data_IF_884656684479
#
_entry.id   IF_884656684479
#
_cell.length_a   1.000
_cell.length_b   1.000
_cell.length_c   1.000
_cell.angle_alpha   90.00
_cell.angle_beta   90.00
_cell.angle_gamma   90.00
#
_symmetry.space_group_name_H-M   'P 1'
#
loop_
_entity.id
_entity.type
_entity.pdbx_description
1 polymer ?
#
# COMPACT_ATOMS: atom_id res chain seq x y z
N UNK A 1 9.24 27.33 55.53
CA UNK A 1 8.15 26.52 55.36
C UNK A 1 7.09 27.08 54.56
N UNK A 2 6.74 26.25 54.22
CA UNK A 2 6.40 24.64 53.82
C UNK A 2 6.68 24.88 52.06
N UNK A 3 6.86 23.21 52.32
CA UNK A 3 7.49 22.59 50.32
C UNK A 3 5.71 22.28 49.95
N UNK A 4 5.44 22.57 48.68
CA UNK A 4 4.30 21.80 48.55
C UNK A 4 4.88 21.39 47.14
N UNK A 5 4.77 20.29 46.71
CA UNK A 5 5.45 19.23 45.65
C UNK A 5 4.39 18.93 44.68
N UNK A 6 4.15 19.32 43.91
CA UNK A 6 3.43 18.36 42.63
C UNK A 6 3.36 17.36 42.17
N UNK A 7 2.11 16.48 42.18
CA UNK A 7 2.94 14.98 41.63
C UNK A 7 2.98 15.17 39.82
N UNK A 8 3.98 14.65 39.50
CA UNK A 8 4.09 14.50 38.03
C UNK A 8 3.09 13.19 38.04
N UNK A 9 2.08 12.89 36.85
CA UNK A 9 1.10 12.36 36.57
C UNK A 9 2.03 11.34 35.77
N UNK A 10 2.33 10.27 35.98
CA UNK A 10 3.01 9.27 34.87
C UNK A 10 1.77 8.86 33.86
N UNK A 11 1.47 9.46 32.80
CA UNK A 11 0.45 9.34 31.46
C UNK A 11 1.01 7.97 30.69
N UNK A 12 1.92 6.74 31.45
CA UNK A 12 2.19 5.62 30.55
C UNK A 12 0.88 4.82 30.37
N UNK A 13 0.02 4.97 29.11
CA UNK A 13 -1.11 4.63 28.70
C UNK A 13 -0.40 2.99 28.01
N UNK A 14 -0.50 2.13 28.39
CA UNK A 14 0.14 0.78 28.47
C UNK A 14 -0.80 0.51 27.33
N UNK A 15 -1.02 0.61 26.27
CA UNK A 15 -1.89 -0.34 24.97
C UNK A 15 -2.16 -1.62 25.72
N UNK A 16 -2.91 -2.25 25.87
CA UNK A 16 -3.50 -3.17 26.85
C UNK A 16 -3.09 -4.38 25.48
N UNK A 17 -2.45 -5.04 25.96
CA UNK A 17 -2.20 -6.08 24.79
C UNK A 17 -2.95 -7.12 25.06
N UNK A 18 -4.35 -7.23 24.56
CA UNK A 18 -5.06 -8.75 24.88
C UNK A 18 -4.99 -9.21 23.15
N UNK A 19 -4.46 -10.26 23.54
CA UNK A 19 -4.84 -11.28 22.35
C UNK A 19 -5.57 -12.27 22.59
N UNK A 20 -6.70 -12.21 21.91
CA UNK A 20 -7.95 -13.27 22.37
C UNK A 20 -7.15 -14.25 21.01
N UNK A 21 -6.79 -14.81 22.37
CA UNK A 21 -6.31 -16.51 21.89
C UNK A 21 -7.72 -17.26 22.17
N UNK A 22 -8.83 -17.29 21.37
CA UNK A 22 -9.89 -17.81 21.19
C UNK A 22 -9.45 -19.32 21.84
N UNK A 23 -8.96 -19.88 22.78
CA UNK A 23 -8.78 -21.23 22.78
C UNK A 23 -9.22 -22.28 21.65
N UNK A 24 -8.22 -22.57 21.34
CA UNK A 24 -8.65 -23.36 20.48
C UNK A 24 -9.64 -24.64 20.67
N UNK A 25 -10.79 -24.64 20.93
CA UNK A 25 -11.66 -25.67 21.39
C UNK A 25 -12.02 -26.32 20.51
N UNK A 26 -11.07 -27.65 20.04
CA UNK A 26 -11.21 -28.81 18.83
C UNK A 26 -12.49 -29.28 19.60
N UNK A 27 -13.69 -28.52 18.78
CA UNK A 27 -15.13 -29.50 18.59
C UNK A 27 -15.18 -30.35 17.47
N UNK A 28 -14.40 -31.33 17.60
CA UNK A 28 -14.50 -32.88 16.99
C UNK A 28 -13.53 -32.28 15.89
N UNK A 29 -12.66 -32.06 16.05
CA UNK A 29 -11.32 -32.19 14.63
C UNK A 29 -11.66 -30.88 14.08
N UNK A 30 -12.56 -29.94 13.95
CA UNK A 30 -12.31 -28.37 12.96
C UNK A 30 -11.46 -27.81 13.58
N UNK A 31 -10.82 -27.72 13.02
CA UNK A 31 -9.82 -25.77 13.15
C UNK A 31 -10.97 -24.87 12.84
N UNK A 32 -11.02 -24.08 13.80
CA UNK A 32 -11.62 -22.64 13.63
C UNK A 32 -10.51 -21.71 13.08
N UNK A 33 -11.04 -20.54 12.15
CA UNK A 33 -10.43 -19.56 11.85
C UNK A 33 -10.46 -18.73 12.86
N UNK A 34 -9.51 -18.17 13.50
CA UNK A 34 -9.28 -16.95 14.42
C UNK A 34 -9.38 -15.72 13.44
N UNK A 35 -10.18 -14.83 14.11
CA UNK A 35 -10.08 -13.38 13.94
C UNK A 35 -8.90 -12.99 14.84
N UNK A 36 -7.74 -12.24 14.15
CA UNK A 36 -6.96 -11.32 14.35
C UNK A 36 -7.51 -9.99 14.95
N UNK A 37 -7.37 -9.31 16.04
CA UNK A 37 -8.33 -8.34 16.39
C UNK A 37 -7.36 -7.32 17.11
N UNK A 38 -7.29 -5.89 16.70
CA UNK A 38 -6.57 -5.22 17.21
C UNK A 38 -7.00 -3.89 17.52
N UNK A 39 -7.17 -3.76 19.08
CA UNK A 39 -8.09 -2.35 19.40
C UNK A 39 -6.90 -1.63 20.02
N UNK A 40 -7.69 -0.05 19.21
CA UNK A 40 -6.78 0.69 19.73
C UNK A 40 -8.08 2.12 20.28
N UNK A 41 -8.78 1.98 21.51
CA UNK A 41 -9.08 2.92 21.98
C UNK A 41 -8.73 4.37 22.32
N UNK A 42 -9.83 5.53 21.50
CA UNK A 42 -9.33 6.59 21.58
C UNK A 42 -9.95 7.58 22.18
N UNK A 43 -9.95 8.94 22.94
CA UNK A 43 -11.43 9.46 22.83
C UNK A 43 -11.58 10.53 21.90
N UNK A 44 -12.43 10.04 20.85
CA UNK A 44 -12.78 10.47 20.05
C UNK A 44 -14.69 10.77 20.51
N UNK A 45 -14.98 11.28 20.57
CA UNK A 45 -16.65 11.65 20.71
C UNK A 45 -17.79 10.81 19.46
N UNK A 46 -18.24 10.05 20.00
CA UNK A 46 -19.11 8.96 19.10
C UNK A 46 -18.62 8.54 17.90
N UNK A 47 -17.48 8.63 17.70
CA UNK A 47 -17.22 7.68 16.19
C UNK A 47 -16.13 6.81 16.93
N UNK A 48 -16.59 5.22 15.68
CA UNK A 48 -15.75 3.95 15.36
C UNK A 48 -15.06 4.15 14.11
N UNK A 49 -14.23 3.73 13.85
CA UNK A 49 -13.66 3.07 12.52
C UNK A 49 -13.11 2.01 12.84
N UNK A 50 -13.41 0.54 11.93
CA UNK A 50 -13.05 -0.67 11.68
C UNK A 50 -12.26 -0.73 10.05
N UNK A 51 -10.94 -1.27 10.55
CA UNK A 51 -10.16 -2.17 9.08
C UNK A 51 -10.10 -3.32 9.38
N UNK A 52 -10.50 -3.94 8.17
CA UNK A 52 -10.55 -5.63 8.21
C UNK A 52 -9.61 -5.70 7.17
N UNK A 53 -8.29 -5.98 7.28
CA UNK A 53 -7.42 -6.50 6.03
C UNK A 53 -7.30 -7.58 6.10
N UNK A 54 -7.45 -8.31 4.79
CA UNK A 54 -7.91 -9.48 4.16
C UNK A 54 -6.23 -10.05 3.25
N UNK A 55 -5.40 -10.58 3.66
CA UNK A 55 -4.50 -10.95 3.11
C UNK A 55 -4.66 -11.24 1.59
N UNK A 56 -3.88 -11.17 0.44
CA UNK A 56 -3.51 -11.02 -0.91
C UNK A 56 -4.79 -9.86 -1.95
N UNK A 57 -4.04 -9.35 -2.17
CA UNK A 57 -4.52 -8.70 -3.18
C UNK A 57 -4.28 -8.94 -4.70
N UNK A 58 -3.96 -7.36 -5.53
CA UNK A 58 -3.47 -8.00 -6.91
C UNK A 58 -2.01 -8.48 -6.79
N UNK A 59 -1.41 -8.44 -6.02
CA UNK A 59 -0.10 -9.47 -6.29
C UNK A 59 -0.35 -11.16 -5.81
N UNK A 60 -1.04 -11.00 -5.80
CA UNK A 60 -2.22 -12.61 -5.34
C UNK A 60 -3.00 -13.08 -7.07
N UNK A 61 -2.85 -12.24 -7.96
CA UNK A 61 -3.84 -12.49 -8.64
C UNK A 61 -3.09 -13.45 -9.82
N UNK A 62 -3.79 -14.80 -9.68
CA UNK A 62 -3.56 -15.85 -10.71
C UNK A 62 -3.38 -15.39 -12.29
N UNK A 63 -2.22 -16.02 -12.85
CA UNK A 63 -2.43 -15.30 -14.52
C UNK A 63 -3.81 -15.84 -15.36
N UNK A 64 -3.94 -14.98 -16.19
CA UNK A 64 -5.10 -15.08 -16.87
C UNK A 64 -6.17 -14.62 -15.92
N UNK A 65 -6.10 -13.92 -15.01
CA UNK A 65 -7.20 -13.64 -14.20
C UNK A 65 -7.27 -12.64 -13.41
N UNK A 66 -5.68 -11.49 -13.77
CA UNK A 66 -5.51 -10.39 -13.34
C UNK A 66 -6.61 -8.96 -13.13
N UNK A 67 -6.42 -8.76 -11.96
CA UNK A 67 -7.76 -7.41 -11.39
C UNK A 67 -9.09 -8.40 -10.79
N UNK A 68 -8.86 -9.68 -10.74
CA UNK A 68 -9.79 -10.36 -9.68
C UNK A 68 -10.24 -9.94 -8.68
N UNK A 69 -8.83 -9.66 -7.94
CA UNK A 69 -9.02 -9.25 -6.01
C UNK A 69 -9.75 -7.95 -6.47
N UNK A 70 -9.50 -6.82 -7.25
CA UNK A 70 -10.10 -5.53 -7.59
C UNK A 70 -11.56 -5.29 -7.73
N UNK A 71 -11.94 -6.64 -8.68
CA UNK A 71 -13.31 -7.02 -9.34
C UNK A 71 -13.86 -7.01 -7.92
N UNK A 72 -13.48 -8.07 -7.13
CA UNK A 72 -14.17 -8.49 -5.95
C UNK A 72 -14.17 -7.54 -5.12
N UNK A 73 -13.09 -6.91 -4.76
CA UNK A 73 -13.48 -6.06 -3.95
C UNK A 73 -14.45 -4.63 -4.23
N UNK A 74 -14.94 -4.00 -5.72
CA UNK A 74 -15.78 -3.50 -5.78
C UNK A 74 -17.27 -4.32 -5.63
N UNK A 75 -17.07 -5.39 -5.62
CA UNK A 75 -18.68 -6.50 -5.61
C UNK A 75 -19.10 -6.56 -3.94
N UNK A 76 -17.86 -6.77 -3.19
CA UNK A 76 -18.59 -6.71 -1.20
C UNK A 76 -19.10 -5.82 -0.79
N UNK A 77 -19.05 -4.74 -1.76
CA UNK A 77 -20.06 -3.38 -1.12
C UNK A 77 -21.65 -3.72 -1.80
N UNK A 78 -21.85 -4.54 -2.87
CA UNK A 78 -22.73 -4.78 -3.43
C UNK A 78 -23.82 -5.80 -3.38
N UNK A 79 -23.65 -6.28 -1.30
CA UNK A 79 -24.83 -7.05 -1.18
C UNK A 79 -23.95 -8.08 -0.03
N UNK A 80 -24.97 -8.66 0.88
CA UNK A 80 -24.08 -9.62 1.70
C UNK A 80 -24.89 -10.22 2.13
N UNK A 81 -24.81 -11.34 3.03
CA UNK A 81 -25.71 -11.82 4.15
C UNK A 81 -27.49 -11.52 3.75
N UNK A 82 -28.08 -11.61 4.59
CA UNK A 82 -29.31 -10.37 4.80
C UNK A 82 -29.68 -9.26 4.04
N UNK A 83 -28.67 -8.50 3.63
CA UNK A 83 -28.71 -7.44 2.82
C UNK A 83 -28.05 -7.53 1.65
N UNK A 84 -29.50 -7.41 0.49
CA UNK A 84 -28.69 -6.45 -1.22
C UNK A 84 -28.36 -5.64 -1.17
N UNK A 85 -28.01 -5.31 -2.43
CA UNK A 85 -27.15 -4.22 -2.97
C UNK A 85 -28.02 -2.72 -2.59
N UNK A 86 -29.39 -2.63 -2.11
CA UNK A 86 -30.29 -1.92 -2.21
C UNK A 86 -29.54 -1.29 -0.57
N UNK A 87 -30.51 -2.54 0.17
CA UNK A 87 -30.83 -2.41 1.54
C UNK A 87 -29.49 -2.70 2.35
N UNK A 88 -28.08 -2.35 1.76
CA UNK A 88 -26.89 -2.51 2.23
C UNK A 88 -26.40 -0.91 1.79
N UNK A 89 -27.01 -0.23 1.10
CA UNK A 89 -26.95 0.97 0.73
C UNK A 89 -27.55 1.77 1.75
N UNK A 90 -28.80 1.71 1.81
CA UNK A 90 -29.57 2.26 2.74
C UNK A 90 -29.30 1.77 4.16
N UNK A 91 -29.26 1.02 4.96
CA UNK A 91 -28.50 0.76 6.04
C UNK A 91 -27.04 1.53 6.17
N UNK A 92 -26.03 1.58 5.74
CA UNK A 92 -25.50 2.45 5.55
C UNK A 92 -25.27 3.84 5.65
N UNK A 93 -25.75 4.07 4.37
CA UNK A 93 -26.12 5.76 4.33
C UNK A 93 -27.37 6.60 5.76
N UNK A 94 -28.43 5.38 5.82
CA UNK A 94 -29.30 5.61 6.86
C UNK A 94 -28.79 5.84 7.99
N UNK A 95 -27.18 5.46 8.54
CA UNK A 95 -26.56 5.40 10.01
C UNK A 95 -25.70 6.69 9.71
N UNK A 96 -25.56 7.17 8.51
CA UNK A 96 -24.09 8.46 7.93
C UNK A 96 -23.04 7.71 8.33
N UNK A 97 -23.15 6.41 7.87
CA UNK A 97 -21.57 5.76 7.87
C UNK A 97 -21.11 5.77 6.51
N UNK A 98 -19.46 5.14 6.65
CA UNK A 98 -18.38 5.16 5.47
C UNK A 98 -18.82 3.99 5.23
N UNK A 99 -18.69 2.87 4.13
CA UNK A 99 -18.11 1.38 4.07
C UNK A 99 -17.52 1.48 2.57
N UNK A 100 -16.43 1.23 2.17
CA UNK A 100 -15.69 0.39 1.18
C UNK A 100 -14.84 -0.24 1.03
N UNK A 101 -14.32 -0.81 -0.17
CA UNK A 101 -13.45 -1.87 0.15
C UNK A 101 -12.48 -1.78 -0.94
N UNK A 102 -11.23 -1.38 -0.59
CA UNK A 102 -10.21 -0.79 -1.40
C UNK A 102 -8.65 -2.22 -2.01
N UNK A 103 -8.38 -2.10 -2.51
CA UNK A 103 -7.88 -3.11 -3.49
C UNK A 103 -6.10 -2.77 -3.71
N UNK A 104 -5.55 -3.27 -2.74
CA UNK A 104 -3.83 -3.09 -2.46
C UNK A 104 -3.01 -4.05 -3.32
N UNK A 105 -1.84 -4.12 -3.58
CA UNK A 105 -1.12 -5.63 -4.56
C UNK A 105 -1.11 -6.53 -2.81
N UNK A 106 -0.76 -6.02 -1.44
CA UNK A 106 -0.48 -6.76 -0.57
C UNK A 106 -2.03 -7.38 0.22
N UNK A 107 -2.83 -6.67 -0.45
CA UNK A 107 -4.09 -7.12 0.45
C UNK A 107 -5.07 -6.73 0.12
N UNK A 108 -6.98 -6.89 0.29
CA UNK A 108 -7.86 -6.14 0.64
C UNK A 108 -7.95 -5.78 1.87
N UNK A 109 -8.79 -3.94 1.81
CA UNK A 109 -9.35 -3.18 2.96
C UNK A 109 -10.22 -3.13 2.97
N UNK A 110 -11.10 -3.66 3.88
CA UNK A 110 -12.95 -3.56 4.11
C UNK A 110 -12.71 -2.13 5.06
N UNK A 111 -12.98 -0.71 4.90
CA UNK A 111 -12.74 0.31 5.82
C UNK A 111 -14.43 0.65 6.40
N UNK A 112 -14.39 0.77 7.27
CA UNK A 112 -15.92 1.25 7.64
C UNK A 112 -15.91 2.21 8.80
N UNK A 113 -16.78 3.69 8.48
CA UNK A 113 -16.49 4.12 9.92
C UNK A 113 -18.30 4.88 9.78
N UNK A 114 -18.60 4.91 11.63
CA UNK A 114 -19.92 4.77 12.03
C UNK A 114 -19.51 5.42 13.39
N UNK A 115 -20.85 6.06 13.41
CA UNK A 115 -21.11 6.49 15.00
C UNK A 115 -20.99 5.37 16.05
N UNK A 116 -20.71 5.52 17.04
CA UNK A 116 -20.67 4.38 18.27
C UNK A 116 -21.86 3.59 18.59
N UNK A 117 -22.98 4.12 18.44
CA UNK A 117 -24.33 3.63 18.28
C UNK A 117 -24.60 2.86 17.24
N UNK A 118 -24.13 2.96 16.24
CA UNK A 118 -24.49 2.12 15.15
C UNK A 118 -23.63 0.77 14.72
N UNK A 119 -22.69 1.30 15.77
CA UNK A 119 -21.25 -0.22 15.35
C UNK A 119 -22.05 -1.53 15.52
N UNK A 120 -22.34 -1.94 16.72
CA UNK A 120 -23.14 -2.95 16.73
C UNK A 120 -23.27 -3.64 15.06
N UNK A 121 -24.45 -2.92 14.58
CA UNK A 121 -25.53 -3.16 13.88
C UNK A 121 -24.49 -3.13 12.44
N UNK A 122 -23.47 -2.23 12.11
CA UNK A 122 -22.77 -2.27 11.25
C UNK A 122 -21.55 -2.84 10.76
N UNK A 123 -21.02 -3.43 11.93
CA UNK A 123 -19.97 -4.41 12.10
C UNK A 123 -20.17 -5.90 11.87
N UNK A 124 -21.39 -6.46 11.81
CA UNK A 124 -22.05 -7.17 11.23
C UNK A 124 -21.72 -7.06 9.84
N UNK A 125 -21.81 -6.45 8.92
CA UNK A 125 -21.18 -6.26 7.75
C UNK A 125 -19.93 -7.03 7.51
N UNK A 126 -18.94 -6.50 8.15
CA UNK A 126 -17.67 -7.15 7.46
C UNK A 126 -17.37 -8.39 7.92
N UNK A 127 -18.50 -8.93 8.63
CA UNK A 127 -18.32 -10.80 8.55
C UNK A 127 -18.97 -11.48 7.31
N UNK A 128 -20.24 -10.67 7.27
CA UNK A 128 -21.02 -11.33 6.37
C UNK A 128 -20.35 -10.89 4.57
N UNK A 129 -19.41 -9.64 4.67
CA UNK A 129 -19.04 -9.48 3.48
C UNK A 129 -17.37 -10.65 2.97
N UNK A 130 -17.09 -11.23 3.79
CA UNK A 130 -16.23 -12.55 3.80
C UNK A 130 -16.68 -13.97 4.00
N UNK A 131 -17.84 -14.07 4.00
CA UNK A 131 -18.70 -15.25 4.47
C UNK A 131 -19.29 -15.52 2.85
N UNK A 132 -20.33 -14.53 2.93
CA UNK A 132 -21.70 -14.28 2.28
C UNK A 132 -22.20 -13.35 1.27
N UNK A 133 -21.20 -13.07 0.19
CA UNK A 133 -20.97 -12.09 -0.68
C UNK A 133 -22.43 -12.58 -1.64
N UNK A 134 -23.23 -11.95 -1.85
CA UNK A 134 -24.03 -11.99 -3.20
C UNK A 134 -23.56 -12.44 -4.05
N UNK A 135 -22.61 -11.74 -4.59
CA UNK A 135 -22.38 -11.40 -6.25
C UNK A 135 -23.25 -11.93 -7.31
N UNK A 136 -23.80 -10.76 -7.04
CA UNK A 136 -25.16 -10.70 -7.98
C UNK A 136 -24.98 -10.61 -9.52
N UNK A 137 -24.98 -11.90 -10.39
CA UNK A 137 -24.64 -11.27 -11.53
C UNK A 137 -25.05 -10.52 -13.03
N UNK A 138 -26.04 -9.29 -12.16
CA UNK A 138 -25.89 -7.93 -12.71
C UNK A 138 -25.23 -7.08 -12.07
N UNK A 139 -24.87 -7.04 -10.69
CA UNK A 139 -23.80 -5.99 -10.36
C UNK A 139 -22.46 -6.95 -10.85
N UNK A 140 -22.20 -7.84 -11.26
CA UNK A 140 -20.32 -8.24 -11.36
C UNK A 140 -20.31 -8.34 -12.81
N UNK A 141 -21.64 -7.94 -13.45
CA UNK A 141 -21.53 -8.03 -14.89
C UNK A 141 -21.21 -6.08 -14.91
N UNK A 142 -21.86 -5.27 -14.19
CA UNK A 142 -21.58 -3.84 -14.19
C UNK A 142 -20.80 -3.46 -13.81
N UNK A 143 -20.04 -4.42 -12.57
CA UNK A 143 -18.51 -3.79 -11.81
C UNK A 143 -17.68 -4.11 -12.70
N UNK A 144 -17.48 -5.26 -13.85
CA UNK A 144 -16.73 -5.70 -14.66
C UNK A 144 -16.85 -4.70 -15.66
N UNK A 145 -17.89 -3.87 -15.98
CA UNK A 145 -17.87 -3.03 -17.19
C UNK A 145 -17.14 -1.42 -16.50
N UNK A 146 -17.49 -1.11 -15.43
CA UNK A 146 -16.99 0.32 -14.78
C UNK A 146 -15.04 -0.19 -14.35
N UNK A 147 -15.06 -1.83 -14.27
CA UNK A 147 -13.52 -1.53 -14.34
C UNK A 147 -12.58 -1.54 -15.73
N UNK A 148 -13.59 -2.28 -16.83
CA UNK A 148 -12.95 -2.39 -18.20
C UNK A 148 -12.92 -0.63 -18.47
N UNK A 149 -13.85 0.63 -17.72
CA UNK A 149 -13.69 1.51 -18.23
C UNK A 149 -12.95 2.61 -17.62
N UNK A 150 -12.55 2.12 -16.42
CA UNK A 150 -11.30 2.53 -15.58
C UNK A 150 -9.92 2.14 -16.48
N UNK A 151 -9.84 0.82 -16.60
CA UNK A 151 -8.44 0.73 -17.49
C UNK A 151 -8.29 1.75 -18.76
N UNK A 152 -9.70 1.71 -19.60
CA UNK A 152 -9.25 2.28 -20.72
C UNK A 152 -9.39 4.05 -19.75
N UNK A 153 -9.70 4.93 -19.01
CA UNK A 153 -9.02 6.32 -18.76
C UNK A 153 -7.82 5.93 -18.35
N UNK A 154 -7.47 4.73 -17.53
CA UNK A 154 -6.16 4.92 -17.06
C UNK A 154 -5.08 4.84 -18.43
N UNK A 155 -5.32 4.43 -19.37
CA UNK A 155 -4.04 4.03 -20.28
C UNK A 155 -4.29 5.53 -21.54
N UNK A 156 -5.42 6.47 -21.04
CA UNK A 156 -5.25 7.99 -21.83
C UNK A 156 -3.90 8.87 -20.62
N UNK A 157 -3.80 8.06 -19.72
CA UNK A 157 -3.04 8.55 -19.01
C UNK A 157 -1.34 8.44 -19.14
N UNK A 158 -0.08 9.57 -19.42
CA UNK A 158 0.99 9.07 -19.66
C UNK A 158 1.88 8.70 -18.45
N UNK A 159 1.25 9.61 -17.13
CA UNK A 159 1.83 8.86 -15.84
C UNK A 159 1.40 7.09 -15.37
N UNK A 160 0.59 6.91 -15.83
CA UNK A 160 0.02 5.46 -15.75
C UNK A 160 1.06 4.84 -16.70
N UNK A 161 1.11 5.22 -17.80
CA UNK A 161 1.54 3.92 -19.22
C UNK A 161 3.24 4.45 -18.94
N UNK A 162 3.79 5.54 -18.24
CA UNK A 162 5.07 5.16 -17.70
C UNK A 162 5.13 4.35 -16.81
N UNK A 163 4.52 4.09 -15.75
CA UNK A 163 4.57 3.26 -14.36
C UNK A 163 4.38 1.89 -14.95
N UNK A 164 3.70 1.84 -15.74
CA UNK A 164 3.25 0.32 -15.76
C UNK A 164 4.36 0.14 -16.90
N UNK A 165 5.02 0.92 -18.07
CA UNK A 165 6.20 0.19 -18.56
C UNK A 165 7.33 0.11 -17.61
N UNK A 166 7.53 0.74 -16.45
CA UNK A 166 8.77 0.15 -15.48
C UNK A 166 8.44 -0.62 -14.43
N UNK A 167 6.63 -0.87 -13.87
CA UNK A 167 6.70 -1.94 -13.42
C UNK A 167 6.61 -3.35 -13.89
N UNK A 168 6.20 -3.22 -15.44
CA UNK A 168 6.44 -4.48 -16.05
C UNK A 168 8.13 -4.98 -16.30
N UNK A 169 9.11 -3.89 -16.50
CA UNK A 169 10.90 -4.50 -16.16
C UNK A 169 10.89 -4.79 -14.98
N UNK A 170 10.40 -4.42 -14.14
CA UNK A 170 10.99 -4.20 -12.93
C UNK A 170 10.49 -5.70 -11.65
N UNK A 171 9.46 -5.80 -12.01
CA UNK A 171 8.78 -7.14 -11.83
C UNK A 171 8.02 -8.29 -12.83
N UNK A 172 8.02 -7.93 -13.86
CA UNK A 172 7.59 -8.60 -15.18
C UNK A 172 6.51 -9.30 -14.67
N UNK A 173 6.04 -10.64 -14.88
CA UNK A 173 4.76 -11.54 -14.27
C UNK A 173 4.96 -11.93 -12.70
N UNK A 174 5.64 -11.09 -11.91
CA UNK A 174 5.98 -11.30 -10.51
C UNK A 174 4.74 -10.90 -9.74
N UNK A 175 4.76 -10.97 -8.98
CA UNK A 175 3.55 -10.03 -7.85
C UNK A 175 3.38 -8.45 -7.94
N UNK A 176 4.41 -8.35 -8.05
CA UNK A 176 3.66 -6.24 -8.34
C UNK A 176 4.01 -5.69 -9.47
N UNK A 177 3.89 -6.82 -10.77
CA UNK A 177 4.23 -6.70 -12.34
C UNK A 177 3.08 -6.13 -13.05
N UNK A 178 1.96 -5.70 -12.69
CA UNK A 178 0.48 -5.34 -13.04
C UNK A 178 -0.15 -4.48 -12.01
N UNK A 179 -0.54 -3.35 -12.50
CA UNK A 179 -2.10 -2.85 -11.50
C UNK A 179 -2.84 -3.08 -11.06
N UNK A 180 -3.58 -2.95 -10.49
CA UNK A 180 -4.62 -4.09 -9.30
C UNK A 180 -6.10 -3.88 -9.96
N UNK A 181 -6.14 -3.09 -10.82
CA UNK A 181 -7.37 -3.53 -12.17
C UNK A 181 -7.05 -3.90 -12.92
N UNK A 182 -6.17 -4.74 -13.42
CA UNK A 182 -5.31 -5.69 -13.80
C UNK A 182 -5.46 -5.73 -15.22
N UNK A 183 -5.78 -6.70 -16.18
CA UNK A 183 -5.40 -6.69 -18.08
C UNK A 183 -7.18 -6.66 -18.31
N UNK A 184 -7.25 -6.08 -19.50
CA UNK A 184 -8.76 -5.51 -20.60
C UNK A 184 -8.88 -7.29 -20.72
N UNK A 185 -8.59 -8.20 -20.93
CA UNK A 185 -8.24 -9.55 -21.52
C UNK A 185 -9.14 -10.91 -20.38
N UNK A 186 -8.20 -10.34 -19.68
CA UNK A 186 -8.47 -11.18 -18.07
C UNK A 186 -9.87 -10.83 -17.70
N UNK A 187 -10.38 -9.17 -17.34
CA UNK A 187 -11.50 -8.48 -17.02
C UNK A 187 -12.57 -9.30 -17.42
N UNK A 188 -12.67 -9.49 -19.04
CA UNK A 188 -13.61 -10.01 -19.30
C UNK A 188 -13.91 -11.64 -19.83
N UNK A 189 -12.96 -11.96 -19.27
CA UNK A 189 -13.39 -13.46 -18.98
C UNK A 189 -13.85 -14.03 -17.34
N UNK A 190 -13.69 -12.64 -16.37
CA UNK A 190 -13.93 -12.73 -14.65
C UNK A 190 -15.50 -13.13 -14.64
N UNK A 191 -15.80 -14.50 -14.35
CA UNK A 191 -17.09 -14.23 -13.65
C UNK A 191 -17.42 -15.09 -12.13
N UNK A 192 -18.60 -15.26 -11.93
CA UNK A 192 -19.16 -15.68 -10.72
C UNK A 192 -18.44 -16.86 -9.59
N UNK A 193 -17.92 -17.91 -11.06
CA UNK A 193 -16.88 -18.82 -10.73
C UNK A 193 -15.91 -18.88 -9.81
N UNK A 194 -14.82 -17.75 -10.88
CA UNK A 194 -13.64 -17.40 -9.99
C UNK A 194 -13.70 -16.32 -8.94
N UNK A 195 -14.68 -15.67 -8.93
CA UNK A 195 -14.77 -14.61 -7.42
C UNK A 195 -15.10 -15.29 -6.31
N UNK A 196 -15.96 -16.59 -6.73
CA UNK A 196 -16.56 -17.36 -5.44
C UNK A 196 -15.15 -18.02 -5.13
N UNK A 197 -14.57 -18.74 -6.07
CA UNK A 197 -13.20 -19.23 -5.45
C UNK A 197 -12.33 -18.64 -4.86
N UNK A 198 -12.34 -17.44 -4.74
CA UNK A 198 -11.29 -15.96 -4.43
C UNK A 198 -12.01 -15.87 -2.71
N UNK A 199 -13.30 -15.99 -2.80
CA UNK A 199 -14.06 -15.69 -1.57
C UNK A 199 -13.58 -16.83 -0.53
N UNK A 200 -13.66 -17.95 -1.22
CA UNK A 200 -12.97 -19.20 0.06
C UNK A 200 -11.99 -19.10 0.41
N UNK A 201 -11.10 -18.85 -0.89
CA UNK A 201 -9.50 -18.36 -0.39
C UNK A 201 -9.18 -17.45 0.49
N UNK A 202 -9.66 -16.34 0.69
CA UNK A 202 -9.53 -15.56 1.13
C UNK A 202 -10.29 -15.40 2.52
N UNK A 203 -11.51 -16.51 2.98
CA UNK A 203 -11.89 -16.68 3.65
C UNK A 203 -11.17 -17.47 5.10
N UNK A 204 -10.38 -18.37 4.14
CA UNK A 204 -9.49 -19.00 4.90
C UNK A 204 -8.48 -18.56 5.29
N UNK A 205 -7.57 -17.10 5.32
CA UNK A 205 -6.78 -16.02 5.85
C UNK A 205 -7.44 -16.12 6.80
N UNK A 206 -6.61 -15.80 8.17
CA UNK A 206 -6.91 -14.97 9.08
C UNK A 206 -6.72 -13.67 8.81
N UNK A 207 -7.81 -12.75 8.76
CA UNK A 207 -8.13 -11.43 8.37
C UNK A 207 -7.88 -10.81 9.75
N UNK A 208 -7.22 -9.29 9.97
CA UNK A 208 -6.89 -8.85 10.98
C UNK A 208 -8.20 -7.67 10.68
N UNK A 209 -8.91 -7.85 11.86
CA UNK A 209 -9.80 -6.31 12.14
C UNK A 209 -9.15 -5.46 13.44
N UNK A 210 -8.91 -4.18 12.70
CA UNK A 210 -8.59 -3.05 13.62
C UNK A 210 -9.85 -2.21 13.75
N UNK A 211 -9.43 -1.94 15.28
CA UNK A 211 -10.74 -0.66 15.60
C UNK A 211 -10.06 0.32 16.32
N UNK A 212 -10.51 1.18 16.00
CA UNK A 212 -10.18 2.53 16.39
C UNK A 212 -11.44 3.93 16.99
N UNK A 213 -11.05 4.43 17.92
CA UNK A 213 -12.58 5.43 18.24
C UNK A 213 -13.07 5.02 19.51
N UNK A 214 -14.25 5.32 20.18
CA UNK A 214 -15.17 5.13 21.42
C UNK A 214 -15.29 4.09 21.00
N UNK A 215 -14.56 2.87 21.73
CA UNK A 215 -15.06 1.45 21.34
C UNK A 215 -15.49 1.38 22.77
N UNK A 216 -16.77 0.62 23.23
CA UNK A 216 -17.15 -0.27 24.28
C UNK A 216 -16.54 -0.87 24.73
N UNK A 217 -16.82 -1.81 26.18
CA UNK A 217 -16.13 -2.20 26.87
C UNK A 217 -16.17 -3.82 26.30
N UNK A 218 -17.30 -3.93 26.29
CA UNK A 218 -17.86 -5.00 25.50
C UNK A 218 -17.96 -5.78 24.06
N UNK A 219 -16.93 -4.76 23.81
CA UNK A 219 -17.37 -4.95 21.99
C UNK A 219 -16.54 -6.07 21.94
N UNK A 220 -15.35 -7.06 22.54
CA UNK A 220 -15.00 -8.19 21.81
C UNK A 220 -15.80 -9.16 22.17
N UNK A 221 -16.78 -9.20 23.13
CA UNK A 221 -17.84 -10.26 23.35
C UNK A 221 -19.27 -10.11 22.39
N UNK A 222 -19.33 -8.64 21.74
CA UNK A 222 -20.79 -8.81 21.07
C UNK A 222 -20.13 -9.13 19.75
N UNK A 223 -18.38 -8.75 19.23
CA UNK A 223 -18.47 -9.30 17.98
C UNK A 223 -18.71 -10.77 18.05
N UNK A 224 -17.89 -11.74 18.95
CA UNK A 224 -18.46 -12.63 19.24
C UNK A 224 -19.36 -13.46 19.11
N UNK A 225 -20.37 -12.74 19.51
CA UNK A 225 -22.13 -12.95 19.32
C UNK A 225 -22.67 -12.27 18.05
N UNK A 226 -22.23 -11.93 16.73
CA UNK A 226 -22.34 -11.82 15.96
C UNK A 226 -22.62 -12.82 14.98
N UNK A 227 -23.76 -13.22 14.21
CA UNK A 227 -24.06 -14.78 13.39
C UNK A 227 -22.91 -14.31 12.53
N UNK A 228 -22.84 -13.02 11.71
CA UNK A 228 -21.66 -13.38 10.32
C UNK A 228 -20.15 -13.90 11.01
N UNK A 229 -19.89 -13.46 11.91
CA UNK A 229 -18.37 -13.69 12.73
C UNK A 229 -18.93 -15.09 13.31
N UNK A 230 -19.38 -15.43 13.86
CA UNK A 230 -19.80 -16.95 14.40
C UNK A 230 -19.84 -17.53 13.19
N UNK A 231 -20.32 -17.86 12.01
CA UNK A 231 -20.12 -18.30 10.74
C UNK A 231 -19.05 -18.32 10.02
N UNK A 232 -18.28 -16.93 10.01
CA UNK A 232 -16.91 -17.50 9.61
C UNK A 232 -16.45 -17.91 10.34
N UNK A 233 -16.12 -17.99 11.53
CA UNK A 233 -15.31 -18.94 12.81
C UNK A 233 -15.51 -20.77 12.65
N UNK A 234 -16.52 -21.00 12.08
CA UNK A 234 -17.09 -22.28 11.89
C UNK A 234 -16.43 -22.54 10.28
N UNK A 235 -16.64 -21.92 9.37
CA UNK A 235 -15.87 -22.36 8.04
C UNK A 235 -14.75 -23.15 8.57
N UNK A 236 -14.44 -24.24 7.83
CA UNK A 236 -13.56 -25.12 7.83
C UNK A 236 -11.87 -24.07 6.94
N UNK A 237 -11.29 -24.24 8.05
CA UNK A 237 -9.73 -23.99 7.52
C UNK A 237 -9.21 -24.94 6.37
N UNK A 238 -9.47 -24.55 5.01
CA UNK A 238 -8.59 -25.14 3.72
C UNK A 238 -7.39 -25.73 4.16
N UNK A 239 -7.00 -26.81 4.13
CA UNK A 239 -5.56 -27.27 4.44
C UNK A 239 -4.74 -26.26 3.98
N UNK A 240 -3.40 -25.79 4.60
CA UNK A 240 -2.50 -24.91 4.36
C UNK A 240 -2.00 -25.01 2.96
N UNK A 241 -2.61 -24.62 2.28
CA UNK A 241 -1.46 -24.75 0.85
C UNK A 241 -0.23 -24.16 1.58
N UNK A 242 0.62 -25.19 0.97
CA UNK A 242 1.94 -25.03 1.31
C UNK A 242 2.46 -23.56 0.52
N UNK A 243 2.54 -22.66 1.07
CA UNK A 243 3.17 -21.83 0.31
C UNK A 243 4.07 -22.07 -0.67
N UNK A 244 4.13 -22.11 -1.48
CA UNK A 244 5.23 -22.39 -2.47
C UNK A 244 6.17 -21.10 -2.30
N UNK A 245 6.67 -21.07 -0.92
CA UNK A 245 7.34 -19.70 -0.47
C UNK A 245 8.53 -21.31 -0.92
N UNK A 246 8.90 -21.19 -2.08
CA UNK A 246 9.69 -21.26 -2.65
C UNK A 246 10.76 -19.82 -2.84
N UNK A 247 11.63 -19.95 -2.02
CA UNK A 247 12.94 -19.02 -2.39
C UNK A 247 13.36 -19.31 -3.47
N UNK A 248 12.32 -19.47 -4.38
CA UNK A 248 12.71 -19.49 -5.88
C UNK A 248 13.21 -17.69 -5.82
N UNK A 249 14.36 -17.75 -5.37
CA UNK A 249 14.96 -16.45 -5.76
C UNK A 249 14.94 -17.00 -7.24
N UNK A 250 13.97 -16.85 -8.35
CA UNK A 250 13.59 -16.83 -9.20
C UNK A 250 14.38 -15.18 -9.18
N UNK A 251 15.18 -15.37 -9.69
CA UNK A 251 15.98 -14.37 -10.72
C UNK A 251 15.12 -14.74 -12.07
N UNK A 252 14.32 -14.96 -12.06
CA UNK A 252 13.49 -14.53 -13.17
C UNK A 252 14.37 -13.14 -13.88
N UNK A 253 14.89 -13.92 -15.11
CA UNK A 253 15.70 -13.34 -15.76
C UNK A 253 15.03 -11.87 -16.36
N UNK A 254 16.17 -10.80 -15.18
CA UNK A 254 15.51 -9.19 -15.05
C UNK A 254 15.42 -9.05 -16.66
N UNK A 255 13.95 -8.53 -17.10
CA UNK A 255 14.69 -7.95 -19.43
C UNK A 255 15.99 -7.38 -19.37
N UNK A 256 16.42 -8.13 -20.01
CA UNK A 256 17.47 -7.61 -20.29
C UNK A 256 17.77 -6.50 -20.76
N UNK A 257 16.80 -5.53 -20.96
CA UNK A 257 16.85 -4.09 -21.18
C UNK A 257 16.04 -3.57 -20.02
N UNK A 258 17.35 -2.41 -19.04
CA UNK A 258 16.98 -1.55 -18.38
C UNK A 258 16.18 -0.37 -18.76
N UNK A 259 15.54 0.09 -20.13
CA UNK A 259 14.57 0.91 -20.81
C UNK A 259 13.09 0.50 -21.17
N UNK A 260 12.17 1.39 -20.86
CA UNK A 260 11.30 1.01 -21.82
C UNK A 260 10.39 2.49 -22.15
N UNK A 261 9.69 2.46 -23.36
CA UNK A 261 9.32 3.62 -24.30
C UNK A 261 8.11 3.15 -24.27
N UNK A 262 7.13 4.26 -24.07
CA UNK A 262 5.10 3.96 -24.33
C UNK A 262 6.06 5.20 -24.78
N UNK A 263 5.38 5.35 -26.64
CA UNK A 263 4.93 6.06 -27.59
C UNK A 263 3.46 6.80 -27.49
N UNK A 264 3.76 7.63 -27.10
CA UNK A 264 2.50 8.53 -26.68
C UNK A 264 2.22 10.15 -27.66
N UNK A 265 1.23 10.45 -28.23
CA UNK A 265 1.41 11.88 -29.06
C UNK A 265 0.30 12.95 -28.33
N UNK A 266 1.36 13.00 -26.95
CA UNK A 266 1.53 14.01 -26.03
C UNK A 266 2.10 15.20 -25.97
N UNK A 267 1.80 16.20 -25.30
CA UNK A 267 2.97 17.84 -25.30
C UNK A 267 3.61 17.18 -24.13
N UNK A 268 3.87 16.40 -23.49
CA UNK A 268 4.64 15.73 -21.91
C UNK A 268 5.43 14.68 -21.79
N UNK A 269 6.77 14.50 -21.48
CA UNK A 269 7.73 13.59 -21.49
C UNK A 269 7.03 13.17 -20.22
N UNK A 270 6.52 12.12 -19.65
CA UNK A 270 7.06 11.26 -18.46
C UNK A 270 7.70 10.59 -18.30
N UNK A 271 8.46 10.56 -17.11
CA UNK A 271 9.31 10.10 -16.67
C UNK A 271 9.48 9.18 -15.34
N UNK A 272 10.06 8.00 -15.09
CA UNK A 272 10.14 6.79 -14.23
C UNK A 272 11.45 6.64 -14.46
N UNK A 273 11.87 6.69 -13.20
CA UNK A 273 13.68 6.61 -12.95
C UNK A 273 13.69 5.50 -11.61
N UNK A 274 13.92 4.49 -11.61
CA UNK A 274 14.39 3.90 -10.26
C UNK A 274 14.08 2.48 -10.04
N UNK A 275 14.12 1.66 -9.05
CA UNK A 275 14.76 0.33 -8.98
C UNK A 275 13.45 -0.30 -8.01
N UNK A 276 13.28 -1.72 -7.39
CA UNK A 276 12.83 -2.57 -6.93
C UNK A 276 14.19 -2.19 -5.44
N UNK A 277 13.39 -2.08 -4.38
CA UNK A 277 13.68 -1.66 -3.30
C UNK A 277 13.83 -3.33 -2.17
N UNK A 278 13.44 -2.42 -0.71
CA UNK A 278 12.83 -3.62 0.32
C UNK A 278 11.78 -3.43 0.71
N UNK A 279 12.19 -4.49 1.55
CA UNK A 279 10.16 -4.78 2.17
C UNK A 279 10.02 -4.00 3.36
N UNK A 280 8.73 -3.31 3.57
CA UNK A 280 8.99 -2.85 4.80
C UNK A 280 8.96 -3.49 6.04
N UNK A 281 10.06 -3.10 7.11
CA UNK A 281 10.76 -3.82 8.25
C UNK A 281 11.55 -4.28 7.99
N UNK A 282 12.55 -4.44 6.69
CA UNK A 282 13.92 -4.62 6.18
C UNK A 282 14.62 -3.95 7.83
N UNK A 283 15.95 -4.40 7.64
CA UNK A 283 17.30 -3.30 8.83
C UNK A 283 17.16 -2.11 7.82
N UNK A 284 17.16 -2.10 6.45
CA UNK A 284 17.36 -0.59 5.82
C UNK A 284 16.52 0.01 5.72
N UNK A 285 15.08 -0.27 5.46
CA UNK A 285 13.99 0.62 4.90
C UNK A 285 13.78 1.57 5.69
N UNK A 286 14.88 1.56 7.02
CA UNK A 286 13.98 3.56 7.69
C UNK A 286 15.47 4.17 6.78
N UNK A 287 15.94 3.65 6.86
CA UNK A 287 17.49 4.64 5.84
C UNK A 287 16.62 5.24 4.10
N UNK A 288 15.85 3.76 3.81
CA UNK A 288 15.05 4.39 2.65
C UNK A 288 14.26 5.40 2.76
N UNK A 289 13.80 5.37 3.73
CA UNK A 289 12.14 5.92 4.08
C UNK A 289 12.61 7.49 4.15
N UNK A 290 13.79 7.44 5.10
CA UNK A 290 14.72 8.70 5.60
C UNK A 290 15.40 9.40 3.80
N UNK A 291 15.72 8.69 3.06
CA UNK A 291 16.13 9.21 1.67
C UNK A 291 15.14 9.79 1.25
N UNK A 292 13.57 9.03 0.94
CA UNK A 292 12.57 9.23 0.38
C UNK A 292 12.21 10.73 0.84
N UNK A 293 11.88 10.59 2.25
CA UNK A 293 11.54 12.27 3.01
C UNK A 293 12.79 13.61 2.48
N UNK A 294 13.76 13.35 2.03
CA UNK A 294 14.86 14.02 1.63
C UNK A 294 14.57 14.24 -0.02
N UNK A 295 14.37 13.41 -0.72
CA UNK A 295 14.32 13.40 -2.13
C UNK A 295 13.17 13.99 -2.62
N UNK A 296 11.44 13.87 -1.89
CA UNK A 296 10.02 13.73 -2.36
C UNK A 296 9.70 14.57 -1.44
N UNK A 297 9.50 14.58 -0.34
CA UNK A 297 8.45 15.10 0.54
C UNK A 297 8.62 16.51 0.54
N UNK A 298 7.45 17.15 -0.49
CA UNK A 298 7.19 18.87 0.21
C UNK A 298 8.08 19.46 -0.22
N UNK A 299 7.87 20.88 -0.93
CA UNK A 299 8.68 21.83 -1.40
C UNK A 299 10.32 21.96 -1.13
N UNK A 300 10.42 21.73 0.47
CA UNK A 300 11.93 21.83 0.65
C UNK A 300 12.41 20.56 -0.14
N UNK A 301 12.29 19.22 -0.67
CA UNK A 301 12.78 17.89 -0.83
C UNK A 301 13.19 18.55 -2.01
N UNK A 302 14.77 17.93 -2.60
CA UNK A 302 15.93 17.90 -3.47
C UNK A 302 15.65 17.84 -5.07
N UNK A 303 14.43 17.21 -5.26
CA UNK A 303 13.51 16.98 -6.60
C UNK A 303 13.02 17.96 -6.69
N UNK A 304 12.18 18.32 -6.09
CA UNK A 304 11.37 19.82 -6.18
C UNK A 304 12.28 21.14 -6.20
N UNK A 305 13.22 21.49 -5.49
CA UNK A 305 14.13 22.07 -5.58
C UNK A 305 15.29 22.52 -6.63
N UNK A 306 15.44 21.26 -6.79
CA UNK A 306 16.41 21.17 -8.14
C UNK A 306 15.87 21.43 -9.95
N UNK A 307 14.57 20.58 -9.87
CA UNK A 307 13.73 20.14 -10.91
C UNK A 307 13.11 21.43 -11.03
N UNK A 308 11.79 22.18 -10.14
CA UNK A 308 10.86 22.93 -9.93
C UNK A 308 11.68 24.51 -9.65
N UNK A 309 11.97 24.44 -8.74
CA UNK A 309 12.33 26.03 -8.20
C UNK A 309 13.70 26.69 -9.49
N UNK A 310 14.74 26.03 -9.35
CA UNK A 310 16.32 26.46 -9.82
C UNK A 310 15.74 26.16 -11.07
N UNK A 311 15.64 24.79 -11.61
CA UNK A 311 15.65 24.34 -13.75
C UNK A 311 14.74 24.93 -14.24
N UNK A 312 13.08 24.94 -13.09
CA UNK A 312 12.06 25.35 -13.61
C UNK A 312 11.44 24.07 -14.72
N UNK A 313 12.01 23.14 -14.61
CA UNK A 313 12.02 22.10 -16.10
C UNK A 313 10.62 20.85 -15.78
N UNK A 314 10.28 21.01 -14.95
CA UNK A 314 8.96 20.10 -14.02
C UNK A 314 8.11 20.64 -13.63
N UNK A 315 6.84 20.07 -14.06
CA UNK A 315 5.68 20.56 -13.58
C UNK A 315 5.03 19.63 -12.53
N UNK A 316 5.23 18.30 -12.63
CA UNK A 316 5.08 17.50 -11.16
C UNK A 316 5.98 16.61 -11.22
N UNK A 317 6.72 16.81 -9.78
CA UNK A 317 7.79 15.80 -9.42
C UNK A 317 7.94 14.79 -8.45
N UNK A 318 8.63 13.82 -7.81
CA UNK A 318 8.16 13.21 -6.67
C UNK A 318 9.21 11.70 -6.72
N UNK A 319 8.80 11.26 -5.88
CA UNK A 319 9.03 9.87 -5.54
C UNK A 319 8.17 8.84 -5.37
N UNK A 320 7.62 7.82 -5.77
CA UNK A 320 7.19 6.60 -5.48
C UNK A 320 7.51 5.44 -4.47
N UNK A 321 7.48 5.45 -3.27
CA UNK A 321 7.78 4.49 -2.32
C UNK A 321 7.17 3.86 -1.31
N UNK A 322 6.02 3.03 -1.55
CA UNK A 322 5.09 2.86 -0.84
C UNK A 322 5.92 1.88 0.06
N UNK A 323 4.45 1.13 1.46
CA UNK A 323 4.67 0.11 2.04
C UNK A 323 4.60 -1.09 1.42
N UNK A 324 5.02 -2.15 1.29
CA UNK A 324 5.04 -3.65 0.33
C UNK A 324 5.64 -4.42 1.46
N UNK A 325 5.23 -5.53 1.83
CA UNK A 325 5.52 -6.51 2.13
C UNK A 325 6.58 -7.37 1.05
N UNK A 326 6.67 -7.53 -0.17
CA UNK A 326 7.60 -7.59 -0.59
C UNK A 326 8.29 -6.43 -0.88
N UNK A 327 9.28 -6.98 -2.25
CA UNK A 327 10.41 -5.39 -2.66
C UNK A 327 9.62 -4.42 -3.66
N UNK A 328 9.73 -2.98 -2.45
CA UNK A 328 8.51 -2.32 -3.14
C UNK A 328 10.04 -1.54 -3.94
N UNK A 329 9.04 -0.43 -5.08
CA UNK A 329 9.36 0.29 -5.53
C UNK A 329 9.89 1.66 -5.31
N UNK A 330 11.08 1.74 -5.40
CA UNK A 330 12.19 3.49 -4.84
C UNK A 330 11.73 4.10 -6.36
N UNK A 331 11.13 5.06 -6.94
CA UNK A 331 11.05 5.31 -7.72
C UNK A 331 11.11 6.63 -8.18
N UNK A 332 11.72 7.78 -8.27
CA UNK A 332 11.56 8.75 -8.89
C UNK A 332 10.60 9.34 -9.98
N UNK A 333 9.88 10.34 -10.39
CA UNK A 333 8.77 10.67 -11.02
C UNK A 333 9.15 12.05 -11.48
N UNK A 334 9.22 12.72 -13.30
CA UNK A 334 8.93 13.76 -13.64
C UNK A 334 7.84 13.66 -14.80
N UNK A 335 7.29 14.74 -14.74
CA UNK A 335 6.85 15.30 -15.70
C UNK A 335 7.20 16.58 -16.74
N UNK A 336 7.74 16.59 -17.82
CA UNK A 336 8.42 17.99 -18.18
C UNK A 336 7.38 17.99 -19.78
N UNK A 337 8.06 19.15 -20.38
CA UNK A 337 8.02 19.42 -21.58
C UNK A 337 8.78 18.86 -22.71
N UNK A 338 8.70 18.22 -24.00
CA UNK A 338 9.49 17.90 -24.45
C UNK A 338 10.97 18.96 -25.16
N UNK A 339 10.91 20.09 -24.60
CA UNK A 339 12.08 21.17 -24.91
C UNK A 339 12.95 20.78 -23.56
N UNK A 340 12.38 20.33 -22.63
CA UNK A 340 12.95 20.51 -20.91
C UNK A 340 13.72 19.10 -20.68
N UNK A 341 13.03 17.95 -21.65
CA UNK A 341 12.91 16.93 -21.56
C UNK A 341 14.58 16.16 -21.24
N UNK A 342 15.60 16.15 -21.95
CA UNK A 342 17.18 16.04 -21.94
C UNK A 342 17.64 16.40 -20.58
N UNK A 343 17.62 17.92 -20.06
CA UNK A 343 17.89 18.29 -18.69
C UNK A 343 17.28 17.97 -17.27
N UNK A 344 15.92 17.35 -17.84
CA UNK A 344 14.94 17.08 -16.99
C UNK A 344 15.56 15.49 -16.34
N UNK A 345 16.04 14.92 -17.13
CA UNK A 345 16.53 13.56 -17.43
C UNK A 345 18.01 13.55 -17.17
N UNK A 346 18.93 14.36 -17.00
CA UNK A 346 19.72 14.72 -16.10
C UNK A 346 20.04 14.87 -15.14
N UNK A 347 19.28 15.85 -14.38
CA UNK A 347 18.67 16.05 -13.22
C UNK A 347 18.17 14.94 -12.32
N UNK A 348 17.28 13.87 -12.87
CA UNK A 348 16.93 13.02 -12.15
C UNK A 348 17.77 12.20 -12.06
N UNK A 349 19.04 12.02 -12.68
CA UNK A 349 20.04 10.88 -12.45
C UNK A 349 21.38 11.62 -11.91
N UNK A 350 21.62 12.86 -11.33
CA UNK A 350 22.00 13.43 -11.21
C UNK A 350 21.83 13.27 -9.49
N UNK A 351 20.16 13.72 -9.12
CA UNK A 351 19.69 13.50 -8.00
C UNK A 351 19.83 11.69 -7.01
N UNK A 352 19.78 11.17 -8.22
CA UNK A 352 19.50 9.27 -8.56
C UNK A 352 21.05 8.78 -7.55
N UNK A 353 22.05 9.43 -8.21
CA UNK A 353 23.39 8.73 -8.08
C UNK A 353 24.53 9.88 -6.82
N UNK A 354 23.75 10.48 -6.79
CA UNK A 354 24.44 11.75 -5.27
C UNK A 354 24.34 10.81 -4.13
N UNK A 355 22.82 10.12 -4.08
CA UNK A 355 22.32 9.73 -2.98
C UNK A 355 23.16 8.49 -1.92
N UNK A 356 24.25 7.62 -3.29
CA UNK A 356 25.36 6.56 -3.27
C UNK A 356 26.43 7.17 -3.22
N UNK A 357 26.54 8.85 -3.84
CA UNK A 357 28.36 9.28 -3.70
C UNK A 357 28.60 10.45 -2.76
N UNK A 358 28.00 10.61 -1.82
CA UNK A 358 27.73 11.63 -0.88
C UNK A 358 26.91 11.67 0.46
N UNK A 359 27.29 11.53 1.65
CA UNK A 359 26.53 11.46 2.59
C UNK A 359 25.73 12.84 2.70
N UNK A 360 24.41 12.43 3.20
CA UNK A 360 23.55 13.70 3.48
C UNK A 360 24.25 14.58 4.25
N UNK A 361 24.45 16.05 4.71
CA UNK A 361 24.46 16.99 4.81
C UNK A 361 23.76 17.13 6.42
N UNK A 362 24.25 17.56 7.80
CA UNK A 362 23.48 17.34 8.98
C UNK A 362 22.32 17.99 9.18
N UNK A 363 22.39 19.36 8.11
CA UNK A 363 20.93 19.94 7.86
C UNK A 363 19.78 19.40 7.16
N UNK A 364 20.21 18.43 6.02
CA UNK A 364 19.24 17.24 4.96
C UNK A 364 18.67 16.54 5.82
N UNK A 365 20.08 15.87 6.92
CA UNK A 365 19.06 14.81 7.85
C UNK A 365 18.59 15.26 9.03
N UNK A 366 18.28 16.52 9.63
CA UNK A 366 17.81 17.04 10.73
C UNK A 366 16.67 17.54 9.98
N UNK A 367 16.29 17.74 8.45
CA UNK A 367 15.27 18.31 8.15
C UNK A 367 14.41 16.69 7.50
N UNK A 368 15.51 15.87 7.14
CA UNK A 368 14.43 14.70 6.61
C UNK A 368 13.70 13.98 7.61
N UNK A 369 14.80 14.01 8.94
CA UNK A 369 13.82 13.31 10.17
C UNK A 369 12.53 13.68 10.79
N UNK A 370 12.84 15.82 10.45
CA UNK A 370 11.40 15.95 10.82
C UNK A 370 10.74 15.88 10.09
N UNK A 371 10.51 15.95 8.71
CA UNK A 371 9.76 15.36 7.59
C UNK A 371 9.42 14.19 8.37
N UNK A 372 9.92 13.17 8.59
CA UNK A 372 9.39 11.63 8.56
C UNK A 372 8.36 11.99 9.96
N UNK A 373 8.84 12.33 11.08
CA UNK A 373 8.27 12.66 12.41
C UNK A 373 6.94 13.15 11.73
N UNK A 374 6.78 14.40 10.86
CA UNK A 374 5.83 14.94 10.92
C UNK A 374 4.81 14.04 9.72
N UNK A 375 5.06 13.16 8.59
CA UNK A 375 4.38 11.90 8.05
C UNK A 375 3.91 11.06 8.73
N UNK A 376 4.29 10.50 10.34
CA UNK A 376 4.18 9.70 11.08
C UNK A 376 2.80 10.61 11.71
N UNK A 377 3.24 11.67 12.42
CA UNK A 377 2.07 12.12 12.78
C UNK A 377 0.74 12.43 11.98
N UNK A 378 1.07 12.85 11.04
CA UNK A 378 -0.89 13.08 9.55
C UNK A 378 -0.66 11.69 9.71
N UNK A 379 -0.11 10.98 9.47
CA UNK A 379 -0.53 9.27 9.27
C UNK A 379 -1.78 8.68 10.47
N UNK A 380 -1.53 9.39 11.76
CA UNK A 380 -2.24 9.07 13.17
C UNK A 380 -2.98 9.72 13.41
N UNK A 381 -3.72 10.93 12.69
CA UNK A 381 -4.42 11.66 13.02
C UNK A 381 -5.60 11.33 13.30
N UNK A 382 -5.89 10.52 12.70
CA UNK A 382 -8.21 10.35 12.29
C UNK A 382 -8.04 8.84 13.11
N UNK A 383 -9.36 8.41 13.25
CA UNK A 383 -9.54 6.79 14.08
C UNK A 383 -9.34 6.19 12.76
N UNK A 384 -9.72 6.48 11.53
CA UNK A 384 -9.49 5.91 10.52
C UNK A 384 -8.01 5.29 10.08
N UNK A 385 -6.68 6.76 10.09
CA UNK A 385 -5.66 6.33 9.57
C UNK A 385 -5.24 5.40 11.08
N UNK A 386 -5.54 5.37 12.30
CA UNK A 386 -4.97 4.36 13.53
C UNK A 386 -5.39 3.39 13.17
N UNK A 387 -6.68 2.93 12.87
CA UNK A 387 -7.08 1.51 12.97
C UNK A 387 -6.25 0.92 11.54
N UNK A 388 -6.65 1.80 10.57
CA UNK A 388 -5.27 1.12 9.10
C UNK A 388 -4.09 0.59 9.49
N UNK A 389 -3.03 1.63 10.07
CA UNK A 389 -2.08 1.71 10.43
C UNK A 389 -1.81 0.56 10.91
N UNK A 390 -2.71 0.33 12.65
CA UNK A 390 -2.71 -0.61 13.11
C UNK A 390 -2.77 -2.29 12.77
N UNK A 391 -3.97 -2.16 11.86
CA UNK A 391 -3.85 -3.44 10.56
C UNK A 391 -3.00 -3.67 9.77
N UNK A 392 -2.21 -2.46 8.83
CA UNK A 392 -0.97 -3.06 8.24
C UNK A 392 -0.04 -3.28 9.46
N UNK A 393 0.78 -2.72 10.07
CA UNK A 393 1.92 -3.16 11.30
C UNK A 393 1.55 -5.11 11.59
N UNK A 394 0.26 -5.05 12.29
CA UNK A 394 0.08 -6.31 11.98
C UNK A 394 -0.01 -7.62 11.23
N UNK A 395 -0.75 -7.00 10.24
CA UNK A 395 -0.71 -7.97 8.75
C UNK A 395 0.79 -8.35 8.46
N UNK A 396 1.92 -7.10 8.80
CA UNK A 396 2.94 -7.26 8.04
C UNK A 396 4.10 -7.99 9.35
N UNK A 397 3.64 -8.13 10.69
CA UNK A 397 4.03 -8.94 11.30
C UNK A 397 4.61 -7.69 12.40
N UNK A 398 4.70 -6.90 12.46
CA UNK A 398 5.51 -5.68 12.69
C UNK A 398 4.97 -5.30 14.30
N UNK A 399 5.69 -4.95 15.18
CA UNK A 399 5.16 -4.79 16.86
C UNK A 399 4.65 -3.76 16.38
N UNK A 400 3.44 -3.38 17.42
CA UNK A 400 2.24 -2.37 17.77
C UNK A 400 3.25 -1.02 17.95
N UNK A 401 4.47 -1.13 18.22
CA UNK A 401 4.85 0.57 18.69
C UNK A 401 5.82 0.59 17.90
N UNK A 402 5.96 -0.39 17.08
CA UNK A 402 7.27 0.01 14.87
C UNK A 402 7.07 1.37 14.66
N UNK A 403 6.38 2.14 14.76
CA UNK A 403 6.54 3.65 14.26
C UNK A 403 7.55 4.53 15.42
N UNK A 404 6.83 4.29 17.07
CA UNK A 404 7.77 4.85 17.59
C UNK A 404 8.86 4.73 17.90
N UNK A 405 9.62 3.41 17.75
CA UNK A 405 11.00 2.44 17.82
C UNK A 405 11.43 2.98 16.59
N UNK A 406 10.65 3.16 15.63
CA UNK A 406 11.12 3.89 13.94
C UNK A 406 11.22 5.78 14.56
N UNK A 407 11.03 6.37 15.09
CA UNK A 407 11.27 7.65 15.59
C UNK A 407 12.55 7.50 16.34
N UNK A 408 12.66 6.91 16.96
CA UNK A 408 14.14 6.56 18.51
C UNK A 408 15.19 6.23 17.07
N UNK A 409 14.79 5.50 16.24
CA UNK A 409 16.15 4.66 15.33
C UNK A 409 16.67 5.65 14.48
N UNK A 410 15.97 6.97 13.97
CA UNK A 410 16.17 8.07 13.26
C UNK A 410 17.33 8.79 13.81
N UNK A 411 16.86 9.17 15.02
CA UNK A 411 18.23 9.68 15.81
C UNK A 411 19.85 8.90 15.70
N UNK A 412 19.91 7.65 15.74
CA UNK A 412 20.91 7.10 15.30
C UNK A 412 21.70 7.18 13.85
N UNK A 413 20.51 7.16 13.23
CA UNK A 413 21.11 7.29 11.72
C UNK A 413 21.63 8.24 11.42
N UNK A 414 23.03 8.50 10.43
CA UNK A 414 23.95 9.45 10.07
C UNK A 414 23.89 9.70 8.51
N UNK A 415 23.92 10.84 7.95
CA UNK A 415 23.87 10.76 6.55
C UNK A 415 25.12 9.66 5.90
N UNK A 416 26.25 9.00 6.20
CA UNK A 416 26.94 7.94 6.04
C UNK A 416 26.37 6.65 6.05
N UNK A 417 25.51 6.37 7.01
CA UNK A 417 24.55 4.91 7.39
C UNK A 417 23.05 5.68 5.94
N UNK A 418 22.78 6.30 5.76
CA UNK A 418 22.03 6.66 4.70
C UNK A 418 22.60 5.68 3.21
N UNK A 419 23.92 6.76 3.02
CA UNK A 419 24.63 6.97 1.92
C UNK A 419 25.24 5.02 2.05
N UNK A 420 25.39 4.27 2.43
CA UNK A 420 25.82 3.23 2.92
C UNK A 420 24.43 2.56 2.00
N UNK A 421 22.96 2.71 2.13
CA UNK A 421 21.87 2.13 2.06
C UNK A 421 21.58 1.74 0.91
N UNK A 422 21.91 3.20 0.43
CA UNK A 422 21.70 3.94 -0.79
C UNK A 422 23.05 2.82 -1.93
N UNK A 423 23.94 2.43 -1.47
CA UNK A 423 25.48 1.79 -2.05
C UNK A 423 25.13 0.56 -1.88
N UNK A 424 24.01 -0.36 -1.38
CA UNK A 424 23.93 -1.33 -1.38
C UNK A 424 22.04 -1.70 -1.95
N UNK A 425 21.40 -0.79 -1.89
CA UNK A 425 20.09 -1.25 -2.25
C UNK A 425 19.77 -0.11 -3.79
N UNK A 426 20.38 0.99 -3.94
CA UNK A 426 20.17 1.75 -5.27
C UNK A 426 21.01 1.82 -6.35
N UNK A 427 21.87 0.70 -6.69
CA UNK A 427 22.68 0.62 -7.72
C UNK A 427 22.30 0.51 -8.92
N UNK A 428 21.48 -0.27 -9.66
CA UNK A 428 20.72 -0.87 -10.67
C UNK A 428 19.67 0.17 -11.12
N UNK A 429 19.12 1.30 -11.78
CA UNK A 429 17.76 1.81 -11.58
C UNK A 429 17.49 1.71 -13.29
N UNK A 430 16.26 1.33 -13.44
CA UNK A 430 15.48 1.31 -14.99
C UNK A 430 14.54 2.55 -15.30
N UNK A 431 14.68 2.87 -16.26
CA UNK A 431 13.97 3.90 -17.15
C UNK A 431 13.05 3.92 -17.57
N UNK A 432 11.71 4.16 -17.10
CA UNK A 432 10.99 4.04 -18.81
C UNK A 432 10.17 5.53 -18.62
N UNK A 433 9.73 5.50 -20.20
CA UNK A 433 9.57 6.88 -20.57
C UNK A 433 8.09 6.74 -21.53
N UNK A 434 7.39 8.05 -20.93
CA UNK A 434 6.03 8.06 -22.00
C UNK A 434 6.17 9.17 -22.63
N UNK A 435 5.96 9.60 -23.93
CA UNK A 435 5.58 10.99 -24.74
C UNK A 435 5.81 10.36 -25.91
N UNK A 436 5.91 11.67 -26.97
CA UNK A 436 6.45 11.64 -27.93
C UNK A 436 7.49 10.49 -28.84
N UNK A 437 7.77 10.48 -30.06
CA UNK A 437 8.75 9.25 -30.22
C UNK A 437 9.70 9.78 -30.82
N UNK A 438 9.71 11.02 -31.12
CA UNK A 438 10.77 11.70 -31.40
C UNK A 438 11.92 12.33 -30.26
N UNK A 439 11.58 12.68 -29.34
CA UNK A 439 12.05 12.82 -27.57
C UNK A 439 12.67 11.67 -27.17
N UNK A 440 11.61 10.96 -27.38
CA UNK A 440 11.72 9.24 -26.96
C UNK A 440 12.91 8.88 -27.13
N UNK A 441 13.11 8.90 -28.24
CA UNK A 441 14.29 8.22 -29.35
C UNK A 441 15.71 8.88 -29.11
N UNK A 442 15.70 9.98 -28.59
CA UNK A 442 17.06 11.48 -27.92
C UNK A 442 17.34 10.69 -26.43
N UNK A 443 15.85 10.79 -25.76
CA UNK A 443 16.55 10.33 -23.95
C UNK A 443 17.08 8.87 -24.30
N UNK A 444 16.84 7.67 -24.86
CA UNK A 444 17.10 6.64 -25.00
C UNK A 444 18.81 6.54 -25.53
N UNK A 445 19.12 7.19 -26.39
CA UNK A 445 20.14 7.41 -27.10
C UNK A 445 21.29 7.81 -25.14
N UNK A 446 20.86 8.68 -25.04
CA UNK A 446 21.41 10.01 -23.61
C UNK A 446 21.24 8.72 -22.60
N UNK A 447 20.23 7.84 -22.19
CA UNK A 447 20.56 6.85 -21.21
C UNK A 447 21.26 5.83 -21.30
N UNK A 448 21.28 5.63 -22.90
CA UNK A 448 22.78 4.70 -22.88
C UNK A 448 24.28 4.41 -22.92
N UNK A 449 24.22 5.86 -23.36
CA UNK A 449 25.78 6.43 -23.00
C UNK A 449 26.02 6.82 -21.72
N UNK A 450 24.92 7.15 -20.70
CA UNK A 450 25.15 7.06 -19.82
C UNK A 450 25.11 5.85 -18.40
N UNK A 451 24.54 4.75 -18.88
CA UNK A 451 24.54 3.70 -18.46
C UNK A 451 25.55 2.96 -18.78
N UNK A 452 26.16 3.13 -20.03
CA UNK A 452 27.62 2.63 -20.20
C UNK A 452 28.64 3.23 -19.44
N UNK A 453 28.69 4.38 -18.88
CA UNK A 453 29.56 5.14 -17.74
C UNK A 453 28.87 4.49 -16.36
N UNK A 454 29.55 3.43 -15.64
CA UNK A 454 29.61 3.57 -14.27
C UNK A 454 29.65 4.59 -13.68
N UNK A 455 29.50 5.32 -12.73
CA UNK A 455 30.61 6.56 -12.61
C UNK A 455 31.83 6.11 -11.92
N UNK A 456 32.75 5.88 -12.53
CA UNK A 456 33.77 5.74 -12.07
C UNK A 456 34.18 6.10 -10.83
N UNK A 457 34.07 5.52 -9.40
CA UNK A 457 34.83 5.91 -8.31
C UNK A 457 36.18 5.85 -8.46
N UNK A 458 36.62 7.43 -8.53
CA UNK A 458 37.86 7.74 -8.47
C UNK A 458 38.24 7.54 -6.59
#
# INVERSE_FOLDING_TARGET
>A
MDTGATPQGDASTAATRTQLHLDRKTNGGKLMNPLDLVLDPVTAPGVIAAKLWIKGGSSADPQGQRGVHQLLGSLLTRGCGPYDHLALADLVEGCGAGLRCDTHEDGMLISLKCADRDAERLLSLLGWMLIDPHLDPNQVKLERELSLQALQRQREDPFHLAFDGWRNMAYGNGPYGHDPLGFSEDLKQLGREQLFSLVDRLSANSPVLALAGNLPADLEQSLGSMESFQRWSDKPTPPAMKSDSGTTSSQNALSKTNLSLQNEPTAQVVMMLGQPSLSHGHEDDLALRLLNCHLGLGMSSLLFRRLREEHGVAYDVGIHHPVREGAAPFVLHASTSEEKAQLTLQLLLECWWELSQQPLSEEDMALARAKFHGQLAHGAQTTGQRAERRAQLRVLGLPANYDQHSLEEIKNLDGISLQKAAQRHLQTPMLSLCGPEASLKHLAKDWQQQAVKPYLIA
#
